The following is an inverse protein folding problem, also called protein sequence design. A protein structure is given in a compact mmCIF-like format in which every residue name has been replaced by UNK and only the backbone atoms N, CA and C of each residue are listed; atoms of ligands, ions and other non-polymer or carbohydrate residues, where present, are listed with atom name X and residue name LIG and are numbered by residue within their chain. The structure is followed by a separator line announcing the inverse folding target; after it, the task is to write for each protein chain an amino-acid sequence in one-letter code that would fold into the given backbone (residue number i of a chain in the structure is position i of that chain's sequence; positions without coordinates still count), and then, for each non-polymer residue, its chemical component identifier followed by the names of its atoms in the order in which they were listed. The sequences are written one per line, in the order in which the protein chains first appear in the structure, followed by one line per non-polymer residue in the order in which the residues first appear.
data_IF_942327536140
#
_entry.id   IF_942327536140
#
_cell.length_a   1.000
_cell.length_b   1.000
_cell.length_c   1.000
_cell.angle_alpha   90.00
_cell.angle_beta   90.00
_cell.angle_gamma   90.00
#
_symmetry.space_group_name_H-M   'P 1'
#
loop_
_entity.id
_entity.type
_entity.pdbx_description
1 polymer ?
#
# COMPACT_ATOMS: atom_id res chain seq x y z
N UNK A 1 1.24 -30.04 6.18
CA UNK A 1 0.51 -28.89 6.09
C UNK A 1 -1.09 -29.05 5.61
N UNK A 2 -2.24 -28.62 6.48
CA UNK A 2 -3.57 -28.92 6.43
C UNK A 2 -3.86 -28.21 4.95
N UNK A 3 -4.64 -28.65 4.12
CA UNK A 3 -5.24 -28.20 2.72
C UNK A 3 -6.39 -27.75 3.06
N UNK A 4 -6.51 -26.43 3.93
CA UNK A 4 -7.53 -25.56 4.50
C UNK A 4 -8.54 -25.17 3.46
N UNK A 5 -9.75 -26.28 3.10
CA UNK A 5 -10.05 -26.33 2.05
C UNK A 5 -11.38 -24.77 2.07
N UNK A 6 -11.55 -24.32 3.27
CA UNK A 6 -12.17 -22.86 3.54
C UNK A 6 -11.64 -21.41 3.58
N UNK A 7 -10.21 -21.77 3.55
CA UNK A 7 -8.98 -20.76 3.44
C UNK A 7 -8.33 -20.62 2.31
N UNK A 8 -8.56 -20.05 1.15
CA UNK A 8 -7.52 -19.54 0.18
C UNK A 8 -6.63 -19.08 0.24
N UNK A 9 -5.63 -19.62 0.52
CA UNK A 9 -4.60 -19.00 0.90
C UNK A 9 -3.38 -17.90 -0.23
N UNK A 10 -3.49 -18.40 -1.47
CA UNK A 10 -3.78 -17.79 -2.99
C UNK A 10 -4.08 -16.74 -2.99
N UNK A 11 -5.83 -16.76 -2.41
CA UNK A 11 -6.55 -15.71 -2.37
C UNK A 11 -5.96 -14.11 -1.29
N UNK A 12 -5.58 -14.77 -0.36
CA UNK A 12 -5.50 -13.63 1.01
C UNK A 12 -3.76 -13.80 0.16
N UNK A 13 -2.79 -14.09 -0.52
CA UNK A 13 -1.98 -13.71 -0.67
C UNK A 13 -1.69 -12.50 -1.95
N UNK A 14 -3.05 -13.27 -2.64
CA UNK A 14 -3.13 -12.08 -4.34
C UNK A 14 -3.99 -10.62 -3.19
N UNK A 15 -4.66 -10.60 -2.09
CA UNK A 15 -5.26 -10.11 -1.81
C UNK A 15 -4.16 -9.02 -1.18
N UNK A 16 -3.47 -9.28 -0.08
CA UNK A 16 -2.71 -8.63 0.35
C UNK A 16 -1.40 -7.89 -0.97
N UNK A 17 -0.94 -8.46 -1.72
CA UNK A 17 -0.58 -7.88 -2.66
C UNK A 17 -1.30 -6.83 -3.54
N UNK A 18 -2.72 -6.78 -3.78
CA UNK A 18 -3.53 -6.07 -3.86
C UNK A 18 -3.71 -4.90 -3.47
N UNK A 19 -4.04 -5.10 -1.80
CA UNK A 19 -4.17 -3.96 -0.46
C UNK A 19 -2.25 -3.33 -0.86
N UNK A 20 -1.47 -3.75 -1.24
CA UNK A 20 -0.32 -3.05 -0.81
C UNK A 20 -0.11 -2.25 -2.49
N UNK A 21 -0.37 -2.76 -3.29
CA UNK A 21 -0.68 -2.22 -4.85
C UNK A 21 -1.52 -0.65 -4.84
N UNK A 22 -2.66 -1.18 -4.66
CA UNK A 22 -3.64 -0.03 -4.37
C UNK A 22 -3.22 1.32 -3.34
N UNK A 23 -2.39 1.05 -1.93
CA UNK A 23 -1.88 1.99 -1.32
C UNK A 23 -0.80 2.47 -2.11
N UNK A 24 0.22 1.95 -2.87
CA UNK A 24 1.03 2.60 -3.78
C UNK A 24 0.33 3.61 -4.72
N UNK A 25 -0.85 3.10 -5.32
CA UNK A 25 -1.22 3.60 -6.47
C UNK A 25 -2.15 5.03 -5.91
N UNK A 26 -2.54 5.03 -4.42
CA UNK A 26 -2.90 6.14 -4.01
C UNK A 26 -1.97 7.42 -3.78
N UNK A 27 -0.81 6.84 -3.28
CA UNK A 27 0.16 7.61 -3.38
C UNK A 27 0.54 8.19 -4.90
N UNK A 28 0.78 7.56 -5.55
CA UNK A 28 1.23 8.08 -6.84
C UNK A 28 0.25 8.95 -7.64
N UNK A 29 -1.14 8.30 -7.16
CA UNK A 29 -1.98 9.83 -7.59
C UNK A 29 -1.87 10.60 -6.67
N UNK A 30 -1.64 10.75 -4.94
CA UNK A 30 -1.96 12.01 -4.41
C UNK A 30 -0.54 12.79 -5.13
N UNK A 31 0.39 12.31 -5.30
CA UNK A 31 1.59 12.93 -6.13
C UNK A 31 1.61 13.33 -7.08
N UNK A 32 0.70 12.91 -7.96
CA UNK A 32 0.47 13.49 -9.56
C UNK A 32 -0.99 14.35 -9.30
N UNK A 33 -1.62 14.60 -7.96
CA UNK A 33 -2.76 15.21 -7.83
C UNK A 33 -1.69 16.64 -7.73
N UNK A 34 -1.28 16.63 -6.76
CA UNK A 34 0.05 17.64 -6.26
C UNK A 34 1.29 18.63 -7.10
N UNK A 35 1.49 17.64 -8.04
CA UNK A 35 2.95 18.07 -8.43
C UNK A 35 3.77 17.84 -7.49
N UNK A 36 4.04 17.53 -6.32
CA UNK A 36 4.61 17.78 -5.38
C UNK A 36 5.36 16.07 -4.36
N UNK A 37 6.56 15.66 -4.72
CA UNK A 37 6.86 14.30 -4.77
C UNK A 37 6.55 14.05 -3.26
N UNK A 38 6.81 14.96 -2.23
CA UNK A 38 6.32 14.77 -0.97
C UNK A 38 5.22 15.36 -0.54
N UNK A 39 3.90 15.01 -0.16
CA UNK A 39 2.50 15.80 0.40
C UNK A 39 2.02 15.27 1.87
N UNK A 40 2.92 14.83 2.53
CA UNK A 40 2.43 14.47 3.78
C UNK A 40 3.52 14.83 4.83
N UNK A 41 3.33 15.20 5.82
CA UNK A 41 4.12 15.51 7.01
C UNK A 41 4.59 14.04 7.66
N UNK A 42 3.81 12.91 7.21
CA UNK A 42 4.39 11.75 7.37
C UNK A 42 5.81 11.09 6.84
N UNK A 43 5.48 11.80 5.08
CA UNK A 43 6.71 10.91 4.44
C UNK A 43 7.99 11.87 4.86
N UNK A 44 7.75 13.42 5.84
CA UNK A 44 9.11 13.75 6.39
C UNK A 44 8.86 14.01 7.72
N UNK A 45 8.41 12.65 8.82
CA UNK A 45 8.60 12.50 9.87
C UNK A 45 9.84 12.98 10.93
N UNK A 46 10.98 12.52 10.11
CA UNK A 46 12.31 12.26 10.11
C UNK A 46 13.24 13.69 9.98
N UNK A 47 12.97 14.88 9.50
CA UNK A 47 12.94 16.27 9.15
C UNK A 47 12.70 17.12 10.01
N UNK A 48 11.81 16.74 10.75
CA UNK A 48 10.98 18.16 11.55
C UNK A 48 11.50 17.86 13.41
N UNK A 49 12.43 17.23 13.66
CA UNK A 49 12.85 16.38 14.94
C UNK A 49 14.55 16.69 14.80
#
# INVERSE_FOLDING_TARGET
MSFRINTNVSALNATASVTANSRSLSTSLERLSTGLRINSAKDDASGLA
#
